data_IF_761026294705
#
_entry.id   IF_761026294705
#
_cell.length_a   1.000
_cell.length_b   1.000
_cell.length_c   1.000
_cell.angle_alpha   90.00
_cell.angle_beta   90.00
_cell.angle_gamma   90.00
#
_symmetry.space_group_name_H-M   'P 1'
#
loop_
_entity.id
_entity.type
_entity.pdbx_description
1 polymer ?
#
# COMPACT_ATOMS: atom_id res chain seq x y z
N UNK A 1 -4.10 -61.20 43.08
CA UNK A 1 -4.27 -62.65 41.93
C UNK A 1 -3.96 -62.11 40.49
N UNK A 2 -2.64 -62.04 39.73
CA UNK A 2 -1.99 -63.20 39.08
C UNK A 2 -2.49 -63.46 37.94
N UNK A 3 -2.34 -62.47 36.94
CA UNK A 3 -1.11 -63.35 35.59
C UNK A 3 -2.38 -63.97 34.64
N UNK A 4 -2.09 -63.26 33.43
CA UNK A 4 -0.71 -64.00 32.15
C UNK A 4 -1.01 -63.53 31.13
N UNK A 5 0.75 -63.27 31.24
CA UNK A 5 1.24 -62.34 29.60
C UNK A 5 0.78 -63.56 28.18
N UNK A 6 0.96 -62.93 27.22
CA UNK A 6 2.08 -63.82 26.09
C UNK A 6 2.31 -62.91 24.79
N UNK A 7 3.36 -62.57 23.91
CA UNK A 7 3.10 -61.75 22.68
C UNK A 7 3.72 -62.64 21.99
N UNK A 8 3.94 -62.58 20.92
CA UNK A 8 4.68 -62.86 19.37
C UNK A 8 3.55 -62.41 17.98
N UNK A 9 4.22 -61.35 17.20
CA UNK A 9 5.60 -61.21 16.70
C UNK A 9 5.59 -61.98 14.97
N UNK A 10 6.00 -60.85 14.03
CA UNK A 10 5.96 -60.80 12.65
C UNK A 10 5.01 -61.10 11.55
N UNK A 11 4.90 -60.40 10.40
CA UNK A 11 4.58 -61.16 9.04
C UNK A 11 5.56 -59.74 8.44
N UNK A 12 7.06 -59.99 8.28
CA UNK A 12 7.64 -60.06 6.68
C UNK A 12 6.46 -59.65 6.15
N UNK A 13 7.32 -58.85 4.93
CA UNK A 13 7.68 -59.02 3.84
C UNK A 13 7.59 -58.22 2.41
N UNK A 14 8.36 -57.13 2.58
CA UNK A 14 8.73 -56.50 1.62
C UNK A 14 8.60 -56.94 0.06
N UNK A 15 8.00 -57.27 -0.76
CA UNK A 15 9.36 -56.71 -2.22
C UNK A 15 8.21 -56.83 -3.26
N UNK A 16 7.77 -55.84 -4.19
CA UNK A 16 7.33 -56.46 -5.84
C UNK A 16 6.24 -56.56 -6.14
N UNK A 17 5.23 -55.48 -6.93
CA UNK A 17 5.31 -55.26 -8.21
C UNK A 17 4.20 -53.54 -8.72
N UNK A 18 5.29 -52.95 -9.12
CA UNK A 18 4.41 -52.25 -10.59
C UNK A 18 3.32 -52.82 -11.34
N UNK A 19 2.19 -52.22 -11.24
CA UNK A 19 1.52 -52.38 -12.18
C UNK A 19 0.17 -51.25 -11.76
N UNK A 20 -0.35 -50.59 -13.21
CA UNK A 20 -1.43 -50.31 -13.38
C UNK A 20 -2.41 -49.18 -12.53
N UNK A 21 -2.50 -47.90 -13.28
CA UNK A 21 -3.34 -47.46 -13.35
C UNK A 21 -4.36 -46.82 -12.19
N UNK A 22 -4.31 -45.77 -11.82
CA UNK A 22 -5.15 -44.79 -12.08
C UNK A 22 -5.14 -43.29 -11.34
N UNK A 23 -4.41 -42.21 -11.72
CA UNK A 23 -3.99 -40.51 -11.49
C UNK A 23 -5.16 -40.08 -12.35
N UNK A 24 -5.86 -39.11 -11.67
CA UNK A 24 -6.38 -38.03 -12.14
C UNK A 24 -5.87 -37.16 -13.04
N UNK A 25 -6.77 -36.81 -14.02
CA UNK A 25 -6.39 -35.24 -15.57
C UNK A 25 -6.20 -34.19 -14.55
N UNK A 26 -4.38 -33.43 -14.54
CA UNK A 26 -4.26 -32.58 -13.93
C UNK A 26 -4.78 -31.87 -15.31
N UNK A 27 -5.62 -30.68 -15.09
CA UNK A 27 -6.08 -29.73 -16.11
C UNK A 27 -4.65 -28.58 -16.52
N UNK A 28 -4.22 -28.88 -17.69
CA UNK A 28 -3.51 -28.32 -18.05
C UNK A 28 -3.85 -26.49 -18.51
N UNK A 29 -3.40 -25.54 -17.75
CA UNK A 29 -3.57 -24.35 -18.16
C UNK A 29 -2.80 -24.18 -19.10
N UNK A 30 -2.88 -24.01 -20.37
CA UNK A 30 -2.11 -23.24 -21.33
C UNK A 30 -2.50 -21.83 -21.86
N UNK A 31 -2.12 -21.39 -20.68
CA UNK A 31 -2.43 -19.47 -20.94
C UNK A 31 -1.38 -19.21 -21.83
N UNK A 32 -1.79 -19.22 -23.32
CA UNK A 32 -1.01 -18.30 -24.33
C UNK A 32 0.27 -17.12 -23.37
N UNK A 33 1.56 -17.99 -23.64
CA UNK A 33 2.67 -17.03 -23.78
C UNK A 33 2.62 -16.10 -25.37
N UNK A 34 2.14 -15.10 -25.72
CA UNK A 34 2.14 -14.53 -26.63
C UNK A 34 2.78 -13.15 -26.30
N UNK A 35 3.71 -12.67 -26.82
CA UNK A 35 4.36 -11.67 -27.27
C UNK A 35 4.67 -10.70 -26.14
N UNK A 36 5.25 -10.50 -25.29
CA UNK A 36 5.63 -8.92 -24.74
C UNK A 36 6.57 -7.98 -26.13
N UNK A 37 6.03 -7.73 -27.03
CA UNK A 37 6.40 -6.64 -27.72
C UNK A 37 6.28 -5.56 -27.14
N UNK A 38 6.37 -5.12 -25.87
CA UNK A 38 6.36 -4.00 -25.51
C UNK A 38 6.94 -2.71 -26.26
N UNK A 39 6.15 -2.08 -27.20
CA UNK A 39 6.49 -0.89 -27.71
C UNK A 39 6.83 0.28 -26.63
N UNK A 40 8.72 0.15 -26.99
CA UNK A 40 8.83 1.37 -26.32
C UNK A 40 8.22 2.53 -26.04
N UNK A 41 7.20 2.68 -25.42
CA UNK A 41 6.62 4.10 -25.00
C UNK A 41 7.78 4.98 -25.16
N UNK A 42 7.24 6.07 -25.74
CA UNK A 42 8.14 7.73 -25.52
C UNK A 42 8.00 7.62 -23.93
N UNK A 43 9.10 7.75 -23.42
CA UNK A 43 9.64 8.43 -22.47
C UNK A 43 9.15 9.64 -22.02
N UNK A 44 7.67 9.87 -21.90
CA UNK A 44 7.24 11.04 -21.00
C UNK A 44 7.68 11.28 -20.21
N UNK A 45 8.21 12.45 -20.21
CA UNK A 45 9.36 12.86 -19.48
C UNK A 45 8.38 13.15 -17.73
N UNK A 46 8.71 12.10 -16.42
CA UNK A 46 7.96 12.58 -15.93
C UNK A 46 7.41 13.59 -15.08
N UNK A 47 6.24 13.99 -14.79
CA UNK A 47 6.17 15.49 -14.25
C UNK A 47 7.11 15.90 -13.29
N UNK A 48 7.26 16.72 -13.38
CA UNK A 48 8.15 17.45 -11.84
C UNK A 48 7.48 17.18 -10.55
N UNK A 49 8.03 16.38 -10.20
CA UNK A 49 7.37 16.16 -8.37
C UNK A 49 7.90 17.48 -7.78
N UNK A 50 7.15 17.84 -6.67
CA UNK A 50 7.71 18.82 -5.86
C UNK A 50 7.20 18.26 -4.54
N UNK A 51 8.25 18.77 -3.23
CA UNK A 51 8.24 18.41 -2.26
C UNK A 51 7.34 19.17 -1.56
N UNK A 52 6.22 19.14 -0.47
CA UNK A 52 5.41 20.12 0.18
C UNK A 52 5.24 19.51 1.61
N UNK A 53 4.92 20.62 2.42
CA UNK A 53 4.55 20.01 4.45
C UNK A 53 2.89 20.52 4.28
N UNK A 54 2.58 19.38 4.31
CA UNK A 54 0.94 19.25 4.48
C UNK A 54 0.92 19.57 6.07
N UNK A 55 0.23 20.80 6.44
CA UNK A 55 -0.08 20.97 8.19
C UNK A 55 -1.63 21.16 8.37
N UNK A 56 -2.17 20.62 8.97
CA UNK A 56 -3.43 20.17 9.55
C UNK A 56 -3.58 20.80 11.22
N UNK A 57 -4.16 21.44 11.99
CA UNK A 57 -4.38 22.02 12.92
C UNK A 57 -6.00 21.84 13.53
N UNK A 58 -6.23 21.25 14.45
CA UNK A 58 -7.72 21.52 15.25
C UNK A 58 -8.64 21.03 15.03
N UNK A 59 -8.75 19.67 13.90
CA UNK A 59 -9.28 19.11 13.13
C UNK A 59 -10.17 18.23 13.92
N UNK A 60 -11.29 17.62 14.26
CA UNK A 60 -12.20 16.70 14.90
C UNK A 60 -11.90 15.54 14.12
N UNK A 61 -12.11 14.30 15.27
CA UNK A 61 -11.66 12.96 15.09
C UNK A 61 -12.80 12.62 13.77
N UNK A 62 -14.30 12.80 13.53
CA UNK A 62 -15.11 12.75 12.54
C UNK A 62 -14.52 12.75 11.07
N UNK A 63 -13.75 14.03 10.85
CA UNK A 63 -13.20 14.54 9.68
C UNK A 63 -11.73 13.66 9.16
N UNK A 64 -11.56 13.07 9.77
CA UNK A 64 -10.14 12.56 9.93
C UNK A 64 -10.21 11.06 8.83
N UNK A 65 -11.31 10.49 8.07
CA UNK A 65 -11.46 9.53 7.19
C UNK A 65 -11.90 10.53 6.02
N UNK A 66 -12.23 11.98 5.94
CA UNK A 66 -12.32 12.69 4.55
C UNK A 66 -11.00 12.98 4.39
N UNK A 67 -10.45 14.01 4.86
CA UNK A 67 -8.75 14.04 4.96
C UNK A 67 -7.91 12.88 4.14
N UNK A 68 -8.37 11.64 4.89
CA UNK A 68 -7.51 10.20 4.76
C UNK A 68 -7.96 9.97 2.99
N UNK A 69 -9.40 10.64 2.60
CA UNK A 69 -9.88 10.06 1.22
C UNK A 69 -8.84 11.31 0.42
N UNK A 70 -9.15 12.39 0.61
CA UNK A 70 -8.58 13.39 -0.45
C UNK A 70 -7.27 13.26 -0.34
N UNK A 71 -6.04 12.75 0.62
CA UNK A 71 -5.02 12.09 -0.05
C UNK A 71 -4.79 10.88 -1.20
N UNK A 72 -5.80 10.23 -1.53
CA UNK A 72 -6.15 9.48 -2.21
C UNK A 72 -5.87 10.53 -3.85
N UNK A 73 -6.15 11.61 -3.68
CA UNK A 73 -6.18 12.59 -5.08
C UNK A 73 -4.54 12.50 -5.48
N UNK A 74 -3.52 12.07 -4.60
CA UNK A 74 -2.11 11.92 -5.12
C UNK A 74 -1.76 10.63 -5.48
N UNK A 75 -1.26 11.04 -6.91
CA UNK A 75 -0.66 9.72 -6.92
C UNK A 75 0.34 9.05 -5.91
N UNK A 76 0.64 8.12 -6.03
CA UNK A 76 1.22 6.80 -5.70
C UNK A 76 3.07 7.29 -5.86
N UNK A 77 3.30 6.39 -4.40
CA UNK A 77 4.86 7.38 -4.30
C UNK A 77 5.17 6.55 -5.14
N UNK A 78 5.93 6.84 -6.45
CA UNK A 78 7.25 5.19 -7.40
C UNK A 78 8.66 5.26 -5.94
N UNK A 79 8.51 6.14 -5.10
CA UNK A 79 10.05 5.65 -4.18
C UNK A 79 9.16 4.79 -3.34
N UNK A 80 10.07 4.09 -2.81
CA UNK A 80 10.27 2.84 -2.31
C UNK A 80 10.46 3.57 -0.54
N UNK A 81 9.49 3.14 0.37
CA UNK A 81 9.66 3.52 1.69
C UNK A 81 8.86 5.34 1.84
N UNK A 82 7.93 5.91 0.76
CA UNK A 82 7.44 7.05 0.81
C UNK A 82 6.15 6.28 1.16
N UNK A 83 5.75 5.91 2.05
CA UNK A 83 4.51 5.61 2.16
C UNK A 83 3.61 6.69 2.79
N UNK A 84 2.32 7.04 2.26
CA UNK A 84 1.17 8.04 2.83
C UNK A 84 0.21 7.69 3.80
N UNK A 85 1.52 8.12 5.07
CA UNK A 85 0.89 7.35 5.97
C UNK A 85 0.46 9.25 7.21
N UNK A 86 -0.28 9.62 7.52
CA UNK A 86 -0.33 10.86 8.05
C UNK A 86 -0.45 10.26 9.49
N UNK A 87 0.40 10.69 10.23
CA UNK A 87 0.93 10.68 11.49
C UNK A 87 0.24 11.80 12.73
N UNK A 88 -0.98 11.34 13.02
CA UNK A 88 -2.20 11.79 13.36
C UNK A 88 -1.88 12.73 14.61
N UNK A 89 -1.68 13.19 15.40
CA UNK A 89 -1.25 13.84 16.67
C UNK A 89 -3.00 14.26 17.49
N UNK A 90 -3.34 13.54 18.69
CA UNK A 90 -4.13 14.16 19.39
C UNK A 90 -3.81 14.66 20.29
N UNK A 91 -4.46 16.02 20.09
CA UNK A 91 -4.24 17.17 21.29
C UNK A 91 -4.93 16.84 23.09
N UNK A 92 -4.88 18.05 23.35
CA UNK A 92 -5.17 18.13 24.93
C UNK A 92 -6.80 18.38 24.90
N UNK A 93 -7.08 19.12 23.78
CA UNK A 93 -8.47 19.42 23.70
C UNK A 93 -9.20 18.59 22.89
N UNK A 94 -8.86 17.43 22.45
CA UNK A 94 -9.47 16.19 21.43
C UNK A 94 -9.37 16.28 20.16
N UNK A 95 -8.85 17.78 19.31
CA UNK A 95 -9.06 17.34 18.18
C UNK A 95 -7.33 16.77 17.76
N UNK A 96 -7.77 16.68 16.21
CA UNK A 96 -6.42 16.27 15.71
C UNK A 96 -5.64 17.35 15.06
N UNK A 97 -4.28 16.99 14.78
CA UNK A 97 -3.02 18.02 14.09
C UNK A 97 -1.91 16.85 13.55
N UNK A 98 -1.67 17.48 12.51
CA UNK A 98 -0.38 16.34 11.85
C UNK A 98 0.33 17.77 10.93
N UNK A 99 1.59 17.16 10.57
CA UNK A 99 2.60 18.00 9.85
C UNK A 99 3.40 17.12 9.13
N UNK A 100 3.60 16.81 7.92
CA UNK A 100 3.73 15.42 7.08
C UNK A 100 4.52 16.58 5.66
N UNK A 101 5.13 15.81 5.29
CA UNK A 101 6.30 15.86 3.44
C UNK A 101 5.37 15.30 2.76
N UNK A 102 4.41 15.77 1.43
CA UNK A 102 4.29 15.48 0.55
C UNK A 102 4.98 15.67 -0.55
N UNK A 103 5.37 14.57 -1.91
CA UNK A 103 5.95 14.45 -2.95
C UNK A 103 4.87 14.30 -3.62
N UNK A 104 4.63 15.04 -4.41
CA UNK A 104 3.55 14.99 -5.94
C UNK A 104 3.74 16.07 -6.92
N UNK A 105 3.14 16.17 -8.04
CA UNK A 105 2.66 16.59 -8.92
C UNK A 105 2.07 17.73 -8.45
N UNK A 106 2.92 19.24 -9.24
CA UNK A 106 2.27 20.50 -8.79
C UNK A 106 0.91 20.48 -8.71
N UNK A 107 -0.02 19.97 -10.39
CA UNK A 107 -1.19 20.13 -10.59
C UNK A 107 -2.07 19.44 -9.65
N UNK A 108 -1.50 18.03 -9.23
CA UNK A 108 -2.13 16.91 -7.93
C UNK A 108 -2.04 17.78 -6.67
N UNK A 109 -1.37 18.33 -6.46
CA UNK A 109 -1.43 18.93 -5.48
C UNK A 109 -1.82 20.09 -5.01
N UNK A 110 -2.08 21.61 -6.26
CA UNK A 110 -2.98 21.99 -6.65
C UNK A 110 -4.71 21.62 -6.05
N UNK A 111 -4.99 20.50 -6.49
CA UNK A 111 -6.51 20.23 -6.83
C UNK A 111 -6.39 19.68 -5.27
N UNK A 112 -5.36 18.75 -4.75
CA UNK A 112 -5.52 18.59 -3.22
C UNK A 112 -5.51 19.42 -2.28
N UNK A 113 -4.81 21.06 -2.71
CA UNK A 113 -4.99 22.02 -1.82
C UNK A 113 -6.34 22.80 -1.97
N UNK A 114 -6.85 23.04 -2.75
CA UNK A 114 -8.53 23.39 -3.37
C UNK A 114 -9.14 22.26 -2.47
N UNK A 115 -9.24 21.30 -2.75
CA UNK A 115 -10.07 20.41 -1.57
C UNK A 115 -10.08 20.07 -0.46
N UNK A 116 -8.98 20.38 -0.46
CA UNK A 116 -8.25 20.21 1.57
C UNK A 116 -8.91 21.94 2.19
N UNK A 117 -8.51 22.77 1.53
CA UNK A 117 -9.11 24.23 1.76
C UNK A 117 -11.01 24.44 2.04
N UNK A 118 -11.63 24.30 1.04
CA UNK A 118 -13.03 23.69 0.93
C UNK A 118 -13.21 23.02 2.12
N UNK A 119 -12.88 21.96 2.18
CA UNK A 119 -13.30 20.93 3.71
C UNK A 119 -12.91 21.10 4.82
N UNK A 120 -11.45 21.94 4.85
CA UNK A 120 -11.50 22.82 6.05
C UNK A 120 -12.65 24.16 6.22
N UNK A 121 -12.68 24.57 5.32
CA UNK A 121 -13.60 25.83 5.73
C UNK A 121 -14.97 25.49 5.92
N UNK A 122 -15.62 24.21 5.72
CA UNK A 122 -16.98 23.64 5.73
C UNK A 122 -16.50 22.90 7.32
N UNK A 123 -15.66 22.56 7.59
CA UNK A 123 -15.43 21.22 8.82
C UNK A 123 -15.09 22.49 9.88
N UNK A 124 -14.32 23.53 9.72
CA UNK A 124 -14.12 24.58 10.51
C UNK A 124 -12.60 24.35 11.31
N UNK A 125 -11.72 23.44 10.62
CA UNK A 125 -10.21 23.89 11.07
C UNK A 125 -9.05 23.65 10.49
N UNK A 126 -7.93 23.83 10.19
CA UNK A 126 -6.88 24.95 9.61
C UNK A 126 -6.23 23.65 8.88
N UNK A 127 -5.81 24.26 7.68
CA UNK A 127 -5.35 23.25 6.62
C UNK A 127 -4.23 24.22 5.52
N UNK A 128 -3.01 23.93 5.48
CA UNK A 128 -1.97 24.53 4.68
C UNK A 128 -1.12 23.71 4.13
N UNK A 129 -0.73 23.83 2.81
CA UNK A 129 0.32 23.35 2.23
C UNK A 129 1.18 24.31 2.08
N UNK A 130 2.43 24.04 2.93
CA UNK A 130 4.05 24.96 2.65
C UNK A 130 4.52 24.03 0.85
N UNK A 131 4.77 24.99 0.17
CA UNK A 131 5.72 24.74 -0.77
C UNK A 131 6.88 24.99 -0.50
N UNK A 132 8.01 24.45 -0.55
CA UNK A 132 9.47 24.75 -0.21
C UNK A 132 9.67 24.65 -1.58
N UNK A 133 10.70 25.87 -1.77
CA UNK A 133 10.94 25.64 -3.16
C UNK A 133 12.58 24.86 -2.95
N UNK A 134 12.48 23.99 -4.33
CA UNK A 134 13.75 23.08 -4.16
C UNK A 134 14.46 23.77 -4.31
N UNK A 135 15.84 24.08 -3.90
CA UNK A 135 16.94 25.13 -3.31
C UNK A 135 17.95 24.11 -3.99
N UNK A 136 18.17 22.68 -4.13
CA UNK A 136 19.31 21.94 -4.24
C UNK A 136 19.50 21.51 -5.43
N UNK A 137 21.32 21.58 -5.65
CA UNK A 137 21.84 21.35 -6.93
C UNK A 137 22.06 19.60 -6.21
N UNK A 138 21.92 18.69 -7.03
CA UNK A 138 22.14 17.55 -7.12
C UNK A 138 23.85 17.40 -7.18
N UNK A 139 24.82 16.91 -6.47
CA UNK A 139 25.88 16.32 -6.64
C UNK A 139 26.42 15.03 -6.29
#
# INVERSE_FOLDING_TARGET
>A
MTTTLVAARENTSATARQAAHKAAPQEHYDFFALGQSALAQPATAAPATERTTLIIEGMDKRVRRAVEKLLLLLPESNEAGEVWFTRWRRQANGSYSCRENLNAPRDALAEFEAELQALAAEEGFMAQLEHRPYAGTYV
#
